data_IF_373546687593
#
_entry.id   IF_373546687593
#
_cell.length_a   1.000
_cell.length_b   1.000
_cell.length_c   1.000
_cell.angle_alpha   90.00
_cell.angle_beta   90.00
_cell.angle_gamma   90.00
#
_symmetry.space_group_name_H-M   'P 1'
#
loop_
_entity.id
_entity.type
_entity.pdbx_description
1 polymer ?
#
# COMPACT_ATOMS: atom_id res chain seq x y z
N UNK A 1 12.24 -11.37 -30.75
CA UNK A 1 11.51 -12.17 -31.23
C UNK A 1 10.34 -12.46 -31.89
N UNK A 2 9.64 -13.41 -32.19
CA UNK A 2 8.45 -13.38 -33.00
C UNK A 2 7.22 -12.87 -32.50
N UNK A 3 6.73 -11.51 -33.85
CA UNK A 3 5.23 -11.41 -33.51
C UNK A 3 4.05 -12.30 -33.58
N UNK A 4 3.37 -11.94 -32.92
CA UNK A 4 1.76 -12.51 -32.19
C UNK A 4 1.14 -12.55 -34.25
N UNK A 5 0.63 -13.68 -34.37
CA UNK A 5 -0.40 -13.38 -35.92
C UNK A 5 -1.78 -13.05 -35.37
N UNK A 6 -2.35 -12.86 -34.53
CA UNK A 6 -3.32 -12.21 -33.73
C UNK A 6 -3.77 -11.35 -32.83
N UNK A 7 -4.28 -10.73 -32.43
CA UNK A 7 -4.15 -10.03 -30.98
C UNK A 7 -5.09 -9.30 -30.96
N UNK A 8 -5.57 -8.62 -29.16
CA UNK A 8 -6.80 -8.10 -29.08
C UNK A 8 -6.24 -7.06 -28.14
N UNK A 9 -6.24 -6.02 -27.95
CA UNK A 9 -6.01 -4.92 -27.02
C UNK A 9 -7.31 -4.68 -26.28
N UNK A 10 -7.82 -4.87 -25.15
CA UNK A 10 -9.43 -4.04 -24.65
C UNK A 10 -8.56 -3.21 -23.03
N UNK A 11 -8.94 -1.68 -23.29
CA UNK A 11 -8.33 -1.14 -22.14
C UNK A 11 -9.24 -1.36 -20.89
N UNK A 12 -8.77 -1.27 -19.65
CA UNK A 12 -9.32 -1.26 -18.29
C UNK A 12 -9.84 0.18 -18.05
N UNK A 13 -11.38 0.64 -18.09
CA UNK A 13 -12.20 1.59 -18.65
C UNK A 13 -12.71 1.89 -16.79
N UNK A 14 -12.48 2.81 -16.33
CA UNK A 14 -13.12 3.52 -15.25
C UNK A 14 -13.45 4.73 -14.84
N UNK A 15 -14.78 5.51 -15.21
CA UNK A 15 -14.98 6.84 -14.80
C UNK A 15 -14.47 7.65 -16.69
N UNK A 16 -14.10 7.04 -17.39
CA UNK A 16 -13.59 7.91 -18.26
C UNK A 16 -12.16 7.90 -18.85
N UNK A 17 -11.60 6.87 -17.38
CA UNK A 17 -9.89 7.16 -17.57
C UNK A 17 -9.83 5.49 -17.70
N UNK A 18 -8.08 5.47 -18.23
CA UNK A 18 -7.56 4.41 -18.76
C UNK A 18 -6.83 3.76 -17.22
N UNK A 19 -7.14 2.56 -16.82
CA UNK A 19 -6.23 2.22 -16.00
C UNK A 19 -5.55 1.36 -16.51
N UNK A 20 -5.28 0.68 -17.27
CA UNK A 20 -4.67 -0.52 -18.53
C UNK A 20 -5.26 -0.96 -19.25
N UNK A 21 -4.43 -2.33 -19.78
CA UNK A 21 -4.96 -2.85 -20.71
C UNK A 21 -4.77 -4.41 -20.80
N UNK A 22 -5.93 -5.45 -21.01
CA UNK A 22 -5.76 -6.41 -20.95
C UNK A 22 -5.34 -6.82 -22.41
N UNK A 23 -4.34 -7.66 -22.29
CA UNK A 23 -3.48 -8.18 -23.86
C UNK A 23 -4.14 -9.79 -23.95
N UNK A 24 -4.56 -9.95 -24.86
CA UNK A 24 -5.01 -11.20 -25.25
C UNK A 24 -3.91 -11.57 -26.89
N UNK A 25 -3.28 -12.51 -26.87
CA UNK A 25 -2.32 -12.57 -28.19
C UNK A 25 -2.67 -14.13 -28.88
N UNK A 26 -2.51 -14.86 -30.09
CA UNK A 26 -2.47 -15.67 -30.47
C UNK A 26 -0.85 -15.95 -31.36
N UNK A 27 0.26 -16.96 -31.35
CA UNK A 27 1.20 -16.53 -31.92
C UNK A 27 1.09 -17.45 -33.32
N UNK A 28 0.09 -18.52 -33.49
CA UNK A 28 0.22 -19.28 -34.80
C UNK A 28 -0.88 -19.35 -35.33
N UNK A 29 -1.92 -18.82 -34.99
CA UNK A 29 -3.14 -18.42 -36.06
C UNK A 29 -3.67 -17.19 -36.09
N UNK A 30 -4.20 -17.02 -37.35
CA UNK A 30 -4.20 -15.29 -38.08
C UNK A 30 -5.88 -15.59 -37.93
N UNK A 31 -6.33 -14.40 -37.30
CA UNK A 31 -8.53 -14.02 -37.20
C UNK A 31 -8.52 -15.03 -36.21
N UNK A 32 -7.72 -14.51 -34.95
CA UNK A 32 -8.06 -16.09 -33.67
C UNK A 32 -9.14 -15.62 -33.18
N UNK A 33 -9.63 -14.61 -33.05
CA UNK A 33 -10.92 -14.00 -32.14
C UNK A 33 -11.99 -13.45 -32.56
N UNK A 34 -13.03 -14.18 -32.23
CA UNK A 34 -14.48 -13.53 -32.77
C UNK A 34 -14.93 -12.45 -31.76
N UNK A 35 -15.80 -11.61 -32.42
CA UNK A 35 -16.14 -10.62 -31.69
C UNK A 35 -17.32 -10.96 -30.80
N UNK A 36 -17.57 -12.44 -30.17
CA UNK A 36 -17.68 -12.96 -29.38
C UNK A 36 -16.49 -13.07 -28.16
N UNK A 37 -15.29 -13.52 -28.50
CA UNK A 37 -14.23 -13.61 -27.94
C UNK A 37 -13.93 -11.60 -27.28
N UNK A 38 -13.65 -10.71 -28.18
CA UNK A 38 -13.53 -9.50 -27.67
C UNK A 38 -14.81 -9.17 -26.64
N UNK A 39 -15.69 -9.33 -26.86
CA UNK A 39 -17.05 -8.68 -25.88
C UNK A 39 -17.05 -9.41 -24.61
N UNK A 40 -16.41 -10.81 -24.85
CA UNK A 40 -16.03 -11.43 -23.18
C UNK A 40 -14.80 -10.68 -22.68
N UNK A 41 -13.74 -10.32 -23.20
CA UNK A 41 -12.32 -9.83 -22.79
C UNK A 41 -12.99 -8.64 -22.28
N UNK A 42 -13.95 -7.51 -23.03
CA UNK A 42 -13.97 -6.49 -22.80
C UNK A 42 -14.93 -6.26 -21.36
N UNK A 43 -16.19 -7.58 -21.49
CA UNK A 43 -16.68 -7.86 -19.99
C UNK A 43 -15.73 -7.99 -18.48
N UNK A 44 -14.60 -8.98 -18.61
CA UNK A 44 -14.00 -9.24 -17.70
C UNK A 44 -13.04 -8.05 -17.82
N UNK A 45 -12.46 -6.97 -18.86
CA UNK A 45 -11.74 -6.11 -18.53
C UNK A 45 -12.35 -4.85 -17.49
N UNK A 46 -13.93 -4.52 -17.63
CA UNK A 46 -14.63 -3.78 -17.26
C UNK A 46 -14.52 -4.59 -15.54
N UNK A 47 -14.78 -5.83 -15.31
CA UNK A 47 -15.05 -6.29 -13.79
C UNK A 47 -13.46 -6.07 -13.11
N UNK A 48 -12.16 -6.38 -14.05
CA UNK A 48 -11.28 -6.30 -13.02
C UNK A 48 -10.64 -4.81 -13.05
N UNK A 49 -11.13 -4.11 -13.59
CA UNK A 49 -10.71 -2.67 -13.00
C UNK A 49 -11.73 -1.78 -12.20
N UNK A 50 -12.46 -2.23 -11.98
CA UNK A 50 -13.57 -2.22 -10.66
C UNK A 50 -13.11 -2.82 -9.13
N UNK A 51 -12.59 -4.23 -10.00
CA UNK A 51 -12.19 -5.16 -8.40
C UNK A 51 -10.64 -4.39 -7.64
N UNK A 52 -9.49 -3.87 -9.04
CA UNK A 52 -7.96 -3.22 -8.55
C UNK A 52 -9.08 -1.92 -8.16
N UNK A 53 -9.74 -1.25 -8.28
CA UNK A 53 -10.54 -0.41 -7.32
C UNK A 53 -10.79 0.14 -6.07
N UNK A 54 -11.67 -1.08 -5.86
CA UNK A 54 -12.03 -1.94 -4.61
C UNK A 54 -10.62 -2.04 -3.74
N UNK A 55 -9.85 -3.28 -4.00
CA UNK A 55 -8.57 -3.49 -3.06
C UNK A 55 -7.88 -1.78 -3.57
N UNK A 56 -7.69 -0.78 -4.36
CA UNK A 56 -6.83 0.06 -3.52
C UNK A 56 -7.73 0.42 -2.62
N UNK A 57 -8.77 1.21 -2.66
CA UNK A 57 -9.36 1.88 -1.82
C UNK A 57 -9.69 1.26 -0.31
N UNK A 58 -10.21 -0.20 -0.26
CA UNK A 58 -9.17 -0.41 0.81
C UNK A 58 -7.98 -0.61 1.78
N UNK A 59 -7.18 -0.50 0.82
CA UNK A 59 -5.57 -0.65 1.28
C UNK A 59 -5.39 0.55 1.84
N UNK A 60 -6.29 1.44 1.11
CA UNK A 60 -6.14 3.45 1.52
C UNK A 60 -6.45 3.62 3.36
N UNK A 61 -8.29 2.83 3.00
CA UNK A 61 -8.61 2.79 4.03
C UNK A 61 -8.29 2.28 5.59
N UNK A 62 -7.99 0.94 5.00
CA UNK A 62 -6.58 0.91 6.24
C UNK A 62 -5.53 1.19 6.50
N UNK A 63 -4.99 1.96 6.04
CA UNK A 63 -3.97 2.78 5.71
C UNK A 63 -3.64 3.91 6.76
N UNK A 64 -4.89 4.37 6.48
CA UNK A 64 -5.87 5.67 7.16
C UNK A 64 -6.29 5.21 8.54
N UNK A 65 -6.76 4.04 8.47
CA UNK A 65 -6.69 3.51 10.24
C UNK A 65 -5.57 3.29 10.99
N UNK A 66 -5.61 2.71 10.36
CA UNK A 66 -3.69 2.03 10.77
C UNK A 66 -2.75 3.38 11.45
N UNK A 67 -3.23 4.41 10.60
CA UNK A 67 -2.17 5.68 11.38
C UNK A 67 -3.24 6.78 12.18
N UNK A 68 -4.12 6.78 12.37
CA UNK A 68 -5.05 7.01 13.20
C UNK A 68 -4.93 6.40 14.85
N UNK A 69 -4.97 5.17 14.22
CA UNK A 69 -5.10 4.58 15.46
C UNK A 69 -3.64 4.70 16.56
N UNK A 70 -2.28 4.61 15.20
CA UNK A 70 -1.03 4.87 16.34
C UNK A 70 -1.07 6.20 16.73
N UNK A 71 -2.01 7.11 16.14
CA UNK A 71 -1.70 8.81 16.71
C UNK A 71 -2.62 8.30 18.42
N UNK A 72 -3.60 7.67 17.96
CA UNK A 72 -4.80 7.75 19.39
C UNK A 72 -3.95 6.82 20.18
N UNK A 73 -3.30 6.03 19.98
CA UNK A 73 -2.20 5.44 21.26
C UNK A 73 -1.46 6.23 21.36
N UNK A 74 -0.39 6.92 20.71
CA UNK A 74 0.04 8.07 21.36
C UNK A 74 -0.43 9.32 22.44
N UNK A 75 -1.73 9.54 22.42
CA UNK A 75 -2.27 10.80 22.72
C UNK A 75 -2.92 10.20 24.07
N UNK A 76 -3.45 8.67 23.85
CA UNK A 76 -3.57 7.56 25.30
C UNK A 76 -2.50 8.04 26.12
N UNK A 77 -1.41 7.33 25.97
CA UNK A 77 -0.28 7.61 26.61
C UNK A 77 0.37 8.43 27.39
N UNK A 78 0.11 9.65 26.37
CA UNK A 78 0.24 11.64 26.77
C UNK A 78 -0.85 11.44 28.23
N UNK A 79 -1.92 11.42 28.08
CA UNK A 79 -3.11 11.49 28.98
C UNK A 79 -2.76 10.95 30.37
N UNK A 80 -2.48 9.27 30.14
CA UNK A 80 -1.80 8.19 31.38
C UNK A 80 -1.09 8.65 31.90
N UNK A 81 -0.13 9.85 31.42
CA UNK A 81 1.67 9.74 31.96
C UNK A 81 1.81 10.86 32.03
N UNK A 82 0.93 11.96 32.89
CA UNK A 82 0.91 13.63 32.87
C UNK A 82 2.03 13.98 33.48
N UNK A 83 3.06 13.30 34.45
CA UNK A 83 4.69 13.60 35.11
C UNK A 83 5.40 13.06 34.24
N UNK A 84 5.34 12.30 33.59
CA UNK A 84 6.67 11.49 32.73
C UNK A 84 6.57 11.82 30.95
N UNK A 85 7.70 11.62 30.89
CA UNK A 85 7.56 11.96 28.86
C UNK A 85 8.10 10.55 28.31
N UNK A 86 9.10 9.81 28.90
CA UNK A 86 9.67 8.50 28.94
C UNK A 86 8.53 7.25 28.63
N UNK A 87 7.50 7.24 28.86
CA UNK A 87 6.45 6.43 28.00
C UNK A 87 5.54 6.80 26.62
N UNK A 88 5.77 7.88 26.65
CA UNK A 88 5.55 8.67 25.39
C UNK A 88 6.62 8.88 24.41
N UNK A 89 7.95 8.69 24.65
CA UNK A 89 9.01 8.37 23.74
C UNK A 89 8.95 7.22 22.85
N UNK A 90 8.79 5.67 24.08
CA UNK A 90 8.95 4.69 23.92
C UNK A 90 7.88 4.31 22.68
N UNK A 91 6.29 5.02 23.31
CA UNK A 91 5.08 4.16 22.14
C UNK A 91 5.35 5.24 20.94
N UNK A 92 6.26 6.45 20.85
CA UNK A 92 6.42 7.03 19.25
C UNK A 92 7.21 6.21 18.66
N UNK A 93 8.24 5.95 19.02
CA UNK A 93 9.56 4.66 18.45
C UNK A 93 8.57 3.57 18.48
N UNK A 94 7.84 3.09 19.11
CA UNK A 94 6.90 1.61 18.50
C UNK A 94 6.32 1.99 17.48
N UNK A 95 5.23 3.18 17.63
CA UNK A 95 4.90 3.13 16.38
C UNK A 95 5.52 3.51 15.13
N UNK A 96 6.33 4.31 15.20
CA UNK A 96 6.82 4.63 13.75
C UNK A 96 7.54 3.30 12.92
N UNK A 97 8.22 2.46 14.19
CA UNK A 97 8.53 1.22 13.73
C UNK A 97 7.71 0.02 13.28
N UNK A 98 6.40 0.27 13.82
CA UNK A 98 5.31 -0.62 13.02
C UNK A 98 5.11 0.29 12.13
N UNK A 99 4.04 1.09 11.89
CA UNK A 99 3.53 1.81 10.73
C UNK A 99 4.81 1.75 9.08
N UNK A 100 5.73 1.96 10.02
CA UNK A 100 6.62 1.78 8.73
C UNK A 100 7.84 0.28 8.52
N UNK A 101 6.92 -0.49 8.85
CA UNK A 101 7.59 -1.58 8.16
C UNK A 101 9.06 -1.68 9.17
N UNK A 102 9.67 -0.99 9.89
CA UNK A 102 11.35 -0.37 9.92
C UNK A 102 12.02 -2.13 10.97
N UNK A 103 13.35 -1.73 10.69
CA UNK A 103 13.60 -2.66 11.72
C UNK A 103 13.92 -2.59 13.10
N UNK A 104 14.45 -1.14 13.13
CA UNK A 104 14.63 -0.47 14.12
C UNK A 104 14.10 1.44 14.27
N UNK A 105 13.55 1.87 14.96
CA UNK A 105 13.59 3.64 15.41
C UNK A 105 13.89 3.74 16.73
N UNK A 106 14.62 5.13 16.61
CA UNK A 106 15.15 5.80 17.76
C UNK A 106 14.70 7.30 17.75
N UNK A 107 14.33 7.66 18.51
CA UNK A 107 14.08 9.30 19.18
C UNK A 107 15.53 9.61 20.29
N UNK A 108 15.79 10.60 19.19
CA UNK A 108 16.69 11.79 19.29
C UNK A 108 15.94 12.96 20.34
N UNK A 109 16.35 13.35 21.56
CA UNK A 109 16.00 14.96 21.85
C UNK A 109 16.95 15.71 21.97
N UNK A 110 17.31 16.82 21.41
CA UNK A 110 17.94 18.15 21.85
C UNK A 110 17.94 18.41 22.55
N UNK A 111 19.14 19.10 23.38
CA UNK A 111 19.49 19.38 24.64
C UNK A 111 20.46 20.35 24.63
N UNK A 112 20.67 21.45 24.32
CA UNK A 112 21.69 22.53 23.87
C UNK A 112 22.03 22.54 22.40
N UNK A 113 23.30 21.74 22.45
CA UNK A 113 23.69 21.81 21.28
C UNK A 113 24.11 20.16 20.72
N UNK A 114 23.73 19.07 21.49
CA UNK A 114 23.89 17.94 21.55
C UNK A 114 22.33 17.53 21.10
N UNK A 115 22.51 16.12 20.28
CA UNK A 115 21.49 15.04 20.19
C UNK A 115 21.76 13.64 21.34
N UNK A 116 20.50 13.93 22.09
CA UNK A 116 20.65 12.46 23.05
C UNK A 116 19.34 11.64 22.88
N UNK A 117 19.97 10.32 22.44
CA UNK A 117 18.86 9.21 22.55
C UNK A 117 17.73 9.09 23.92
N UNK A 118 16.30 9.05 23.22
CA UNK A 118 16.13 8.77 24.88
C UNK A 118 14.91 8.28 24.80
N UNK A 119 14.52 7.32 23.16
CA UNK A 119 13.95 5.91 23.22
C UNK A 119 14.51 5.03 21.96
N UNK A 120 14.74 4.00 21.95
CA UNK A 120 15.24 3.27 20.99
C UNK A 120 14.25 1.61 20.99
N UNK A 121 13.57 1.53 19.98
CA UNK A 121 13.04 0.11 19.99
C UNK A 121 14.29 -1.11 19.73
N UNK A 122 14.20 -2.27 20.41
CA UNK A 122 14.69 -3.31 20.14
C UNK A 122 15.33 -3.90 18.65
N UNK A 123 15.94 -4.10 17.79
CA UNK A 123 15.98 -4.83 16.95
C UNK A 123 15.08 -5.44 16.49
N UNK A 124 14.19 -6.03 15.80
CA UNK A 124 13.42 -6.93 15.24
C UNK A 124 14.53 -8.20 14.79
N UNK A 125 15.11 -9.35 15.38
CA UNK A 125 15.46 -10.27 15.18
C UNK A 125 14.32 -10.66 14.37
N UNK A 126 14.43 -10.98 13.02
CA UNK A 126 13.22 -11.69 12.09
C UNK A 126 14.45 -12.74 11.36
N UNK A 127 14.21 -13.72 11.63
CA UNK A 127 14.60 -15.31 11.69
C UNK A 127 14.42 -15.72 10.08
#
# INVERSE_FOLDING_TARGET
GRLPKSQVLVPMMLGGQVFGIVDLFHMEREEAFSAADVRLLETIAASAVVALENARLVAETQQALERQTATAEILQVIARSPDSVEPVFSAIVDCARRLLHGFSATLFRVQGNRLKAVATTQASQEV
#
